data_IF_538027593950
#
_entry.id   IF_538027593950
#
_cell.length_a   1.000
_cell.length_b   1.000
_cell.length_c   1.000
_cell.angle_alpha   90.00
_cell.angle_beta   90.00
_cell.angle_gamma   90.00
#
_symmetry.space_group_name_H-M   'P 1'
#
loop_
_entity.id
_entity.type
_entity.pdbx_description
1 polymer ?
#
# COMPACT_ATOMS: atom_id res chain seq x y z
N UNK A 1 -15.03 -2.82 2.69
CA UNK A 1 -15.68 -2.38 1.67
C UNK A 1 -14.26 -1.81 0.52
N UNK A 2 -14.10 -3.01 -0.59
CA UNK A 2 -13.44 -2.94 -1.47
C UNK A 2 -14.28 -1.96 -2.84
N UNK A 3 -13.42 -0.79 -2.56
CA UNK A 3 -14.24 0.79 -3.80
C UNK A 3 -12.51 0.49 -5.10
N UNK A 4 -13.61 -0.48 -6.06
CA UNK A 4 -12.90 -0.12 -6.98
C UNK A 4 -13.24 1.01 -7.53
N UNK A 5 -12.55 1.94 -7.45
CA UNK A 5 -12.77 3.30 -7.80
C UNK A 5 -12.62 3.19 -9.95
N UNK A 6 -14.15 3.03 -10.02
CA UNK A 6 -13.43 2.90 -11.75
C UNK A 6 -13.78 4.44 -12.07
N UNK A 7 -13.00 5.10 -12.38
CA UNK A 7 -13.83 6.37 -13.45
C UNK A 7 -13.53 5.45 -14.91
N UNK A 8 -15.20 5.74 -15.50
CA UNK A 8 -15.26 5.22 -16.73
C UNK A 8 -14.91 6.62 -17.94
N UNK A 9 -14.44 7.74 -17.50
CA UNK A 9 -13.90 8.39 -18.31
C UNK A 9 -12.24 8.46 -18.16
N UNK A 10 -11.20 8.53 -19.31
CA UNK A 10 -10.58 8.79 -19.29
C UNK A 10 -9.41 9.33 -18.91
N UNK A 11 -9.93 9.72 -17.59
CA UNK A 11 -9.03 10.38 -16.63
C UNK A 11 -8.02 9.76 -15.51
N UNK A 12 -6.79 9.40 -15.70
CA UNK A 12 -5.91 9.12 -14.80
C UNK A 12 -5.69 9.83 -13.66
N UNK A 13 -6.48 9.51 -12.44
CA UNK A 13 -6.41 10.07 -11.30
C UNK A 13 -5.02 9.59 -10.78
N UNK A 14 -4.58 11.08 -10.31
CA UNK A 14 -2.84 10.32 -9.60
C UNK A 14 -3.27 9.91 -7.94
N UNK A 15 -2.43 9.26 -7.72
CA UNK A 15 -2.17 8.59 -6.53
C UNK A 15 -2.74 9.83 -5.38
N UNK A 16 -2.14 10.74 -5.71
CA UNK A 16 -1.91 11.82 -4.73
C UNK A 16 -3.59 12.06 -4.42
N UNK A 17 -4.60 12.18 -5.78
CA UNK A 17 -6.07 12.36 -5.88
C UNK A 17 -6.45 11.37 -5.42
N UNK A 18 -6.42 9.95 -5.61
CA UNK A 18 -7.00 9.48 -4.69
C UNK A 18 -6.72 8.92 -3.28
N UNK A 19 -6.11 9.52 -3.06
CA UNK A 19 -5.52 9.36 -1.48
C UNK A 19 -5.84 10.38 -0.37
N UNK A 20 -6.03 11.77 -1.52
CA UNK A 20 -7.02 12.96 -0.84
C UNK A 20 -8.45 12.33 -0.46
N UNK A 21 -9.18 11.71 -1.82
CA UNK A 21 -10.09 10.86 -1.23
C UNK A 21 -10.58 10.02 -0.60
N UNK A 22 -9.89 9.19 -0.38
CA UNK A 22 -9.87 7.50 0.70
C UNK A 22 -9.49 8.15 2.01
N UNK A 23 -8.99 9.39 2.57
CA UNK A 23 -8.97 10.18 3.87
C UNK A 23 -10.03 11.20 4.21
N UNK A 24 -10.73 11.42 2.91
CA UNK A 24 -11.70 12.45 2.92
C UNK A 24 -11.11 13.84 3.73
N UNK A 25 -11.56 15.38 3.97
CA UNK A 25 -11.44 15.62 4.71
C UNK A 25 -9.57 15.92 6.07
N UNK A 26 -9.40 14.36 6.39
CA UNK A 26 -8.31 14.33 6.78
C UNK A 26 -7.64 13.93 6.80
N UNK A 27 -6.98 14.05 5.46
CA UNK A 27 -6.16 13.39 4.79
C UNK A 27 -4.34 14.38 4.72
N UNK A 28 -4.98 15.62 5.38
CA UNK A 28 -3.77 16.28 5.24
C UNK A 28 -3.11 15.67 6.94
N UNK A 29 -4.66 15.72 8.26
CA UNK A 29 -3.69 15.57 9.51
C UNK A 29 -3.19 14.10 9.35
N UNK A 30 -3.84 13.53 8.56
CA UNK A 30 -3.02 11.70 8.54
C UNK A 30 -1.85 11.80 7.98
N UNK A 31 -1.62 12.22 7.02
CA UNK A 31 -0.55 12.25 5.69
C UNK A 31 0.64 12.55 5.76
N UNK A 32 0.05 14.42 6.09
CA UNK A 32 1.48 15.00 6.10
C UNK A 32 2.04 15.51 6.90
N UNK A 33 1.02 15.60 8.13
CA UNK A 33 2.07 16.18 9.37
C UNK A 33 2.43 15.11 10.71
N UNK A 34 3.57 15.61 10.99
CA UNK A 34 4.10 15.57 11.74
C UNK A 34 4.12 15.89 13.45
N UNK A 35 2.99 16.68 13.31
CA UNK A 35 2.54 17.11 14.81
C UNK A 35 2.09 16.36 15.45
N UNK A 36 2.95 16.04 17.03
CA UNK A 36 2.35 15.53 18.05
C UNK A 36 1.15 16.19 18.65
N UNK A 37 -0.24 16.70 17.65
CA UNK A 37 -1.02 17.55 18.46
C UNK A 37 -2.02 16.49 19.01
N UNK A 38 -1.87 15.96 20.36
CA UNK A 38 -2.89 15.30 21.31
C UNK A 38 -3.25 14.26 21.28
N UNK A 39 -2.92 13.29 20.52
CA UNK A 39 -2.59 11.66 20.15
C UNK A 39 -1.64 11.03 20.52
N UNK A 40 -1.25 10.20 21.08
CA UNK A 40 -0.20 9.51 20.92
C UNK A 40 -0.12 8.21 19.44
N UNK A 41 0.77 9.06 18.91
CA UNK A 41 0.86 8.09 17.56
C UNK A 41 1.94 7.25 18.16
N UNK A 42 1.97 5.86 18.05
CA UNK A 42 2.77 4.94 18.09
C UNK A 42 3.95 4.68 16.93
N UNK A 43 4.91 5.13 17.14
CA UNK A 43 5.74 4.92 15.68
C UNK A 43 5.74 3.61 15.28
N UNK A 44 6.23 3.73 13.92
CA UNK A 44 6.04 2.39 13.34
C UNK A 44 4.87 2.51 12.58
N UNK A 45 3.41 2.86 13.18
CA UNK A 45 2.26 2.73 12.96
C UNK A 45 2.18 3.68 11.26
N UNK A 46 2.08 3.06 10.16
CA UNK A 46 1.50 4.02 9.07
C UNK A 46 -0.01 3.73 8.81
N UNK A 47 -0.47 5.06 8.24
CA UNK A 47 -2.15 5.25 8.55
C UNK A 47 -2.29 4.87 6.60
N UNK A 48 -1.53 4.89 6.10
CA UNK A 48 -1.03 4.67 4.45
C UNK A 48 0.17 3.46 4.36
N UNK A 49 -0.76 2.45 3.34
CA UNK A 49 0.73 1.46 3.07
C UNK A 49 0.27 1.16 1.23
N UNK A 50 1.55 1.40 1.09
CA UNK A 50 1.45 1.37 -0.80
C UNK A 50 1.96 0.09 -0.76
N UNK A 51 1.53 -1.00 -1.45
CA UNK A 51 2.20 -2.35 -1.82
C UNK A 51 3.00 -2.81 -3.15
N UNK A 52 3.79 -2.78 -3.48
CA UNK A 52 4.31 -3.09 -5.11
C UNK A 52 4.92 -4.10 -5.32
N UNK A 53 4.97 -4.66 -6.39
CA UNK A 53 5.84 -5.83 -7.16
C UNK A 53 7.22 -5.84 -7.21
N UNK A 54 8.03 -3.88 -7.00
CA UNK A 54 9.26 -4.22 -6.67
C UNK A 54 10.05 -2.91 -5.97
N UNK A 55 10.91 -2.86 -5.36
CA UNK A 55 11.63 -1.76 -4.91
C UNK A 55 11.45 -0.64 -5.82
N UNK A 56 11.79 -0.87 -7.64
CA UNK A 56 11.97 0.41 -8.02
C UNK A 56 9.76 0.85 -8.18
N UNK A 57 9.47 -0.04 -8.06
CA UNK A 57 7.91 0.73 -8.60
C UNK A 57 7.29 1.19 -7.22
N UNK A 58 7.90 0.84 -6.11
CA UNK A 58 7.86 0.99 -4.30
C UNK A 58 8.52 2.44 -4.99
N UNK A 59 9.83 2.90 -5.37
CA UNK A 59 10.18 4.34 -4.96
C UNK A 59 9.28 5.32 -5.95
N UNK A 60 8.67 4.74 -7.58
CA UNK A 60 7.74 5.33 -8.32
C UNK A 60 7.00 6.25 -7.79
N UNK A 61 6.00 5.15 -6.92
CA UNK A 61 4.77 5.46 -5.99
C UNK A 61 4.92 6.63 -4.92
N UNK A 62 6.03 5.92 -4.17
CA UNK A 62 6.96 7.45 -2.84
C UNK A 62 7.34 8.61 -3.91
N UNK A 63 7.84 8.89 -5.08
CA UNK A 63 7.43 9.94 -6.15
C UNK A 63 6.50 10.99 -6.09
N UNK A 64 5.07 9.75 -6.28
CA UNK A 64 3.85 10.78 -6.54
C UNK A 64 3.98 11.60 -5.48
N UNK A 65 3.95 10.61 -4.28
CA UNK A 65 3.40 10.69 -2.89
C UNK A 65 4.34 11.54 -2.38
N UNK A 66 5.38 12.77 -2.84
CA UNK A 66 6.46 13.38 -2.50
C UNK A 66 5.61 14.72 -1.68
N UNK A 67 4.35 15.37 -2.31
CA UNK A 67 3.97 16.40 -1.93
C UNK A 67 3.21 16.00 0.07
N UNK A 68 3.00 14.40 0.26
CA UNK A 68 2.78 14.45 1.53
C UNK A 68 3.85 14.17 2.67
N UNK A 69 4.88 13.96 2.03
CA UNK A 69 5.43 13.21 3.15
C UNK A 69 7.37 14.70 3.15
N UNK A 70 6.79 15.83 3.42
CA UNK A 70 7.69 16.70 3.50
C UNK A 70 7.88 16.92 4.90
N UNK A 71 6.83 17.05 5.75
CA UNK A 71 7.28 16.91 6.86
C UNK A 71 7.20 15.60 7.65
N UNK A 72 6.68 14.61 7.22
CA UNK A 72 6.96 13.47 7.77
C UNK A 72 6.94 12.15 7.10
N UNK A 73 8.43 11.93 6.82
CA UNK A 73 9.27 11.46 5.37
C UNK A 73 8.60 9.99 6.01
N UNK A 74 8.29 9.31 4.00
CA UNK A 74 7.48 7.79 3.90
C UNK A 74 9.04 6.88 4.25
N UNK A 75 8.04 5.73 5.18
CA UNK A 75 9.30 4.53 5.27
C UNK A 75 9.34 3.82 3.89
N UNK A 76 10.75 2.98 3.83
CA UNK A 76 11.10 2.84 2.24
C UNK A 76 10.99 1.52 2.80
N UNK A 77 10.45 -0.15 1.98
CA UNK A 77 9.75 -1.39 2.84
C UNK A 77 10.40 -2.07 2.21
N UNK A 78 11.24 -2.39 1.34
CA UNK A 78 11.92 -3.36 0.66
C UNK A 78 13.25 -3.69 0.68
N UNK A 79 13.88 -4.70 0.02
CA UNK A 79 14.77 -5.46 0.39
C UNK A 79 15.87 -4.90 -0.22
N UNK A 80 15.81 -4.53 -1.51
CA UNK A 80 17.48 -3.77 -2.26
C UNK A 80 18.09 -2.96 -1.81
N UNK A 81 19.62 -2.94 -1.72
CA UNK A 81 20.18 -2.27 -1.16
C UNK A 81 19.72 -1.46 0.18
N UNK A 82 18.70 -2.45 0.78
CA UNK A 82 18.57 -1.72 2.26
C UNK A 82 18.84 -2.87 2.94
N UNK A 83 19.22 -2.68 4.54
CA UNK A 83 19.29 -3.84 5.02
C UNK A 83 18.04 -3.43 6.70
N UNK A 84 17.76 -4.79 7.01
CA UNK A 84 16.50 -4.83 7.84
C UNK A 84 16.67 -4.12 8.80
N UNK A 85 17.46 -3.91 9.69
CA UNK A 85 18.31 -3.07 11.10
C UNK A 85 17.74 -1.30 10.58
N UNK A 86 18.11 -1.20 9.67
CA UNK A 86 18.02 0.00 9.30
C UNK A 86 16.34 0.95 9.22
N UNK A 87 15.63 -0.50 8.18
CA UNK A 87 14.35 -0.19 8.53
C UNK A 87 13.30 -0.20 10.26
N UNK A 88 13.81 -0.65 10.65
CA UNK A 88 13.55 -1.33 12.27
C UNK A 88 13.74 0.01 12.59
N UNK A 89 15.25 0.72 12.30
CA UNK A 89 15.19 2.09 12.91
C UNK A 89 14.43 3.11 12.69
N UNK A 90 14.44 3.82 11.40
CA UNK A 90 13.52 4.32 10.99
C UNK A 90 12.33 4.29 11.39
N UNK A 91 11.64 2.81 11.44
CA UNK A 91 10.22 2.89 12.44
C UNK A 91 10.31 2.79 13.73
N UNK A 92 11.57 3.19 14.21
CA UNK A 92 11.22 3.71 15.62
C UNK A 92 10.73 5.41 15.87
N UNK A 93 10.53 6.08 15.11
CA UNK A 93 9.58 7.04 14.94
C UNK A 93 8.49 7.47 13.89
N UNK A 94 7.55 8.46 13.97
CA UNK A 94 6.79 8.68 13.16
C UNK A 94 6.75 8.66 12.04
N UNK A 95 5.95 7.47 11.53
CA UNK A 95 5.62 7.02 9.86
C UNK A 95 4.32 7.05 9.65
N UNK A 96 3.68 8.08 8.60
CA UNK A 96 2.10 8.39 8.19
C UNK A 96 2.14 7.09 6.86
N UNK A 97 3.03 7.45 6.03
CA UNK A 97 3.10 6.42 4.83
C UNK A 97 4.48 5.67 4.79
N UNK A 98 4.25 4.55 4.31
CA UNK A 98 5.24 3.19 4.06
C UNK A 98 4.62 2.46 2.39
N UNK A 99 5.84 2.65 1.53
CA UNK A 99 5.68 1.70 0.98
C UNK A 99 6.58 0.72 0.42
N UNK A 100 6.21 -0.30 -0.17
CA UNK A 100 7.35 -2.08 0.02
C UNK A 100 6.67 -2.87 -0.86
N UNK A 101 7.35 -3.91 -0.52
CA UNK A 101 6.89 -5.24 -1.42
C UNK A 101 6.72 -6.14 -0.24
N UNK A 102 5.76 -7.37 -0.92
CA UNK A 102 5.10 -8.12 0.33
C UNK A 102 5.96 -8.68 1.36
N UNK A 103 7.18 -9.39 1.09
CA UNK A 103 7.77 -10.17 1.48
C UNK A 103 8.55 -9.82 2.87
N UNK A 104 8.78 -8.28 2.54
CA UNK A 104 9.74 -7.09 3.32
C UNK A 104 8.97 -6.67 4.38
N UNK A 105 7.52 -6.08 3.94
CA UNK A 105 6.20 -5.74 5.15
C UNK A 105 6.29 -6.74 5.70
N UNK A 106 5.88 -8.39 5.24
CA UNK A 106 5.75 -9.01 6.10
C UNK A 106 6.55 -9.30 7.21
N UNK A 107 8.18 -9.36 7.16
CA UNK A 107 8.80 -9.59 8.00
C UNK A 107 8.99 -8.70 8.84
N UNK A 108 8.77 -7.33 8.70
CA UNK A 108 8.59 -6.24 9.47
C UNK A 108 7.47 -6.13 10.74
N UNK A 109 6.33 -6.05 10.47
CA UNK A 109 5.35 -7.02 11.03
C UNK A 109 5.43 -7.95 11.48
N UNK A 110 5.85 -9.18 11.37
CA UNK A 110 6.19 -10.53 12.50
C UNK A 110 6.86 -9.92 13.31
N UNK A 111 8.50 -8.94 13.20
CA UNK A 111 9.29 -8.69 14.00
C UNK A 111 8.98 -7.51 14.97
N UNK A 112 7.30 -7.15 14.60
CA UNK A 112 6.73 -6.01 15.19
C UNK A 112 7.47 -4.58 15.15
N UNK A 113 7.87 -4.57 14.36
CA UNK A 113 8.63 -2.86 14.08
C UNK A 113 7.58 -2.24 12.98
N UNK A 114 7.11 -3.04 12.22
CA UNK A 114 5.69 -2.24 11.40
C UNK A 114 4.40 -3.01 12.12
N UNK A 115 4.01 -1.71 12.88
CA UNK A 115 2.27 -1.72 13.47
C UNK A 115 1.20 -1.24 12.66
N UNK A 116 0.14 -1.84 12.95
CA UNK A 116 -1.12 -1.86 11.69
C UNK A 116 -2.07 -1.29 12.35
N UNK A 117 -2.19 -0.58 13.61
CA UNK A 117 -3.13 0.14 14.48
C UNK A 117 -3.91 1.27 14.34
N UNK A 118 -2.96 1.85 13.30
CA UNK A 118 -3.35 3.29 12.52
C UNK A 118 -3.45 3.15 10.78
N UNK A 119 -3.46 1.58 10.59
CA UNK A 119 -3.80 1.75 9.30
C UNK A 119 -5.33 1.64 9.01
N UNK A 120 -5.09 2.63 7.90
CA UNK A 120 -6.52 2.87 7.69
C UNK A 120 -6.82 2.89 5.87
N UNK A 121 -6.03 2.55 5.17
CA UNK A 121 -5.55 2.88 3.63
C UNK A 121 -4.71 2.30 3.46
N UNK A 122 -4.89 0.58 2.49
CA UNK A 122 -4.27 -0.18 1.50
C UNK A 122 -4.05 0.52 0.31
N UNK A 123 -2.76 0.15 -0.39
CA UNK A 123 -3.26 0.46 -1.94
C UNK A 123 -2.26 -0.59 -2.36
N UNK A 124 -2.80 -1.19 -3.41
CA UNK A 124 -2.43 -2.45 -4.37
C UNK A 124 -1.78 -1.57 -5.60
N UNK A 125 -0.47 -1.75 -5.72
CA UNK A 125 -0.26 -1.19 -7.46
C UNK A 125 -0.30 -2.35 -8.30
N UNK A 126 -1.40 -2.31 -8.97
CA UNK A 126 -1.67 -3.14 -10.35
C UNK A 126 -1.07 -2.79 -11.35
N UNK A 127 0.25 -1.80 -11.63
CA UNK A 127 0.85 -1.98 -12.74
C UNK A 127 1.56 -3.36 -13.20
N UNK A 128 1.73 -3.43 -14.07
CA UNK A 128 2.10 -4.50 -15.20
C UNK A 128 3.74 -4.16 -15.27
N UNK A 129 4.77 -5.23 -15.71
CA UNK A 129 5.97 -5.13 -15.63
C UNK A 129 6.17 -4.71 -17.05
N UNK A 130 7.40 -4.89 -17.48
CA UNK A 130 7.70 -5.15 -18.89
C UNK A 130 7.24 -6.67 -19.31
N UNK A 131 7.13 -7.65 -18.74
CA UNK A 131 6.67 -8.77 -19.40
C UNK A 131 5.22 -9.17 -18.90
N UNK A 132 4.16 -8.42 -18.62
CA UNK A 132 2.90 -8.31 -18.52
C UNK A 132 2.56 -8.91 -17.10
N UNK A 133 3.75 -9.08 -16.09
CA UNK A 133 2.86 -9.01 -14.68
C UNK A 133 2.49 -8.21 -14.13
N UNK A 134 1.41 -8.56 -12.66
CA UNK A 134 1.50 -7.44 -12.00
C UNK A 134 1.66 -7.96 -10.33
N UNK A 135 1.27 -7.32 -9.40
CA UNK A 135 1.89 -7.59 -8.03
C UNK A 135 1.35 -8.39 -7.67
N UNK A 136 -0.10 -9.19 -8.34
CA UNK A 136 -1.35 -10.28 -8.51
C UNK A 136 -1.03 -11.83 -9.02
N UNK A 137 -0.23 -11.69 -10.49
CA UNK A 137 0.33 -11.92 -10.85
C UNK A 137 1.82 -12.85 -11.29
N UNK A 138 2.48 -12.27 -10.63
CA UNK A 138 4.08 -12.37 -10.54
C UNK A 138 4.41 -13.08 -9.62
N UNK A 139 4.17 -14.62 -10.16
CA UNK A 139 4.45 -15.86 -8.91
C UNK A 139 4.54 -15.96 -7.38
N UNK A 140 6.14 -15.72 -7.11
CA UNK A 140 6.88 -15.61 -6.00
C UNK A 140 6.06 -14.43 -5.04
N UNK A 141 6.00 -13.39 -5.75
CA UNK A 141 5.67 -11.80 -5.48
C UNK A 141 4.02 -12.19 -5.17
N UNK A 142 3.28 -12.83 -5.95
CA UNK A 142 2.09 -12.99 -5.52
C UNK A 142 1.50 -13.84 -4.38
N UNK A 143 2.43 -14.99 -3.90
CA UNK A 143 2.35 -15.91 -3.04
C UNK A 143 2.67 -15.09 -1.71
N UNK A 144 3.81 -14.52 -1.85
CA UNK A 144 3.97 -13.36 -0.83
C UNK A 144 2.92 -12.50 -0.52
N UNK A 145 2.32 -12.10 -1.09
CA UNK A 145 1.19 -11.13 -1.31
C UNK A 145 -0.19 -11.61 -0.78
N UNK A 146 -0.31 -13.03 -1.05
CA UNK A 146 -2.09 -13.66 -0.30
C UNK A 146 -1.31 -14.08 0.81
N UNK A 147 0.16 -14.42 1.29
CA UNK A 147 0.02 -14.73 2.68
C UNK A 147 0.64 -13.60 3.64
N UNK A 148 0.91 -12.58 2.72
CA UNK A 148 0.83 -11.12 4.00
C UNK A 148 -0.80 -10.63 4.18
N UNK A 149 -1.67 -10.90 3.08
CA UNK A 149 -2.95 -10.02 2.80
C UNK A 149 -3.77 -11.51 3.91
N UNK A 150 -3.40 -12.45 3.82
CA UNK A 150 -4.23 -13.23 4.59
C UNK A 150 -3.84 -13.23 6.67
N UNK A 151 -2.40 -13.28 6.38
CA UNK A 151 -1.95 -12.98 8.14
C UNK A 151 -2.61 -11.52 8.49
N UNK A 152 -2.49 -10.68 7.78
CA UNK A 152 -2.55 -9.23 8.46
C UNK A 152 -3.79 -8.55 8.27
N UNK A 153 -4.51 -8.53 6.67
CA UNK A 153 -5.31 -7.74 6.32
C UNK A 153 -6.51 -8.40 5.99
N UNK A 154 -7.17 -9.16 5.71
CA UNK A 154 -8.10 -9.91 5.90
C UNK A 154 -9.04 -9.58 6.61
N UNK A 155 -9.12 -9.72 7.70
CA UNK A 155 -10.05 -9.25 8.85
C UNK A 155 -10.48 -7.71 9.04
N UNK A 156 -9.35 -7.03 8.97
CA UNK A 156 -9.17 -6.07 8.75
C UNK A 156 -10.30 -5.31 7.92
N UNK A 157 -10.19 -5.52 6.77
CA UNK A 157 -11.13 -5.66 5.36
C UNK A 157 -12.32 -6.30 5.50
N UNK A 158 -12.93 -7.45 6.53
CA UNK A 158 -13.44 -7.73 6.61
C UNK A 158 -14.98 -6.92 7.48
N UNK A 159 -14.07 -6.58 8.13
CA UNK A 159 -14.59 -5.41 9.36
C UNK A 159 -14.99 -4.31 9.37
N UNK A 160 -14.14 -3.90 8.10
CA UNK A 160 -14.52 -2.28 7.42
C UNK A 160 -13.50 -1.01 8.42
N UNK A 161 -12.81 -1.75 8.99
CA UNK A 161 -11.46 -1.03 9.69
C UNK A 161 -10.44 -0.56 8.75
N UNK A 162 -10.04 -1.37 7.78
CA UNK A 162 -9.17 -1.46 6.59
C UNK A 162 -9.97 -1.35 5.33
N UNK A 163 -9.56 0.31 4.57
CA UNK A 163 -10.00 0.34 2.91
C UNK A 163 -8.88 -0.08 2.59
N UNK A 164 -9.20 -1.02 0.97
CA UNK A 164 -8.23 -1.74 -0.10
C UNK A 164 -8.85 -0.82 -1.22
N UNK A 165 -7.45 0.20 -2.11
CA UNK A 165 -7.65 0.50 -3.04
C UNK A 165 -6.47 -0.37 -4.16
N UNK A 166 -7.47 -0.32 -5.13
CA UNK A 166 -6.26 -0.95 -6.49
C UNK A 166 -6.20 0.37 -7.50
N UNK A 167 -4.68 0.33 -7.42
CA UNK A 167 -3.99 1.45 -8.29
C UNK A 167 -3.92 1.10 -9.65
N UNK A 168 -4.04 1.49 -10.74
CA UNK A 168 -3.39 1.25 -11.92
C UNK A 168 -4.09 0.55 -12.82
N UNK A 169 -3.89 0.15 -14.11
CA UNK A 169 -4.36 -0.76 -14.79
C UNK A 169 -5.02 -2.03 -14.61
N UNK A 170 -6.38 -2.12 -14.36
CA UNK A 170 -6.81 -3.93 -13.67
C UNK A 170 -6.96 -4.52 -15.19
N UNK A 171 -6.50 -5.85 -14.96
CA UNK A 171 -6.11 -6.99 -16.12
C UNK A 171 -7.97 -6.94 -16.25
N UNK A 172 -7.98 -6.33 -17.78
CA UNK A 172 -8.99 -6.67 -18.87
C UNK A 172 -9.74 -8.70 -17.89
N UNK A 173 -10.67 -8.43 -17.49
CA UNK A 173 -11.61 -9.72 -17.66
C UNK A 173 -11.92 -10.42 -19.15
N UNK A 174 -11.25 -11.09 -19.42
CA UNK A 174 -11.42 -11.82 -20.49
C UNK A 174 -12.77 -12.67 -20.39
N UNK A 175 -13.70 -12.64 -20.80
CA UNK A 175 -14.89 -13.12 -21.02
C UNK A 175 -15.11 -14.60 -20.62
N UNK A 176 -15.06 -15.08 -19.42
CA UNK A 176 -15.03 -16.69 -19.18
C UNK A 176 -15.62 -17.14 -20.33
N UNK A 177 -15.32 -18.05 -20.87
CA UNK A 177 -15.17 -19.30 -21.86
C UNK A 177 -16.59 -19.92 -21.64
N UNK A 178 -17.43 -19.24 -22.67
CA UNK A 178 -19.11 -20.00 -22.56
C UNK A 178 -18.28 -21.41 -22.31
N UNK A 179 -18.13 -22.54 -21.61
CA UNK A 179 -18.88 -23.63 -22.13
C UNK A 179 -19.83 -24.56 -22.64
N UNK A 180 -19.98 -24.38 -23.91
CA UNK A 180 -20.95 -24.85 -24.56
C UNK A 180 -20.70 -26.39 -24.08
N UNK A 181 -21.99 -26.62 -23.34
CA UNK A 181 -22.84 -27.96 -23.27
C UNK A 181 -23.08 -28.09 -24.18
N UNK A 182 -22.43 -29.12 -25.01
CA UNK A 182 -23.20 -30.43 -25.76
C UNK A 182 -23.14 -31.72 -25.04
#
# INVERSE_FOLDING_TARGET
MVELLRDETNNTRTLGEIMKFAFGPSWNSLLCKNTLVAEKVEPGHPALLVISSSAIRSLELLRELRPFTRECPAAKLFSKHMKIEEQVSVLKNRVNIASGTPSRIKKLIDMEALGLSRLSVLVLDMQMDVKGYSLLTLPQVRDEMWDLYKSYFHEKVLEGTLRMCLFGPLPKISEARKVDDE
#
